data_IF_404413736190
#
_entry.id   IF_404413736190
#
_cell.length_a   1.000
_cell.length_b   1.000
_cell.length_c   1.000
_cell.angle_alpha   90.00
_cell.angle_beta   90.00
_cell.angle_gamma   90.00
#
_symmetry.space_group_name_H-M   'P 1'
#
loop_
_entity.id
_entity.type
_entity.pdbx_description
1 polymer ?
#
# COMPACT_ATOMS: atom_id res chain seq x y z
N UNK A 1 -18.78 -35.39 13.04
CA UNK A 1 -17.55 -34.86 13.28
C UNK A 1 -17.20 -33.98 11.99
N UNK A 2 -17.37 -33.99 10.84
CA UNK A 2 -17.02 -33.23 9.31
C UNK A 2 -17.73 -32.05 9.34
N UNK A 3 -19.25 -31.85 9.76
CA UNK A 3 -20.00 -30.29 10.31
C UNK A 3 -19.31 -29.64 11.43
N UNK A 4 -18.67 -30.35 12.25
CA UNK A 4 -18.07 -29.45 12.94
C UNK A 4 -16.86 -28.51 13.02
N UNK A 5 -16.05 -29.52 11.91
CA UNK A 5 -14.78 -29.05 11.22
C UNK A 5 -15.00 -27.82 10.64
N UNK A 6 -15.94 -28.04 9.71
CA UNK A 6 -16.68 -26.89 8.96
C UNK A 6 -17.15 -25.44 9.13
N UNK A 7 -17.57 -25.65 10.42
CA UNK A 7 -17.66 -24.50 10.94
C UNK A 7 -16.65 -23.33 11.86
N UNK A 8 -15.78 -24.41 11.93
CA UNK A 8 -14.05 -23.63 12.56
C UNK A 8 -13.32 -23.02 11.65
N UNK A 9 -13.76 -23.74 10.15
CA UNK A 9 -13.32 -23.31 8.81
C UNK A 9 -13.85 -22.10 8.12
N UNK A 10 -15.34 -21.75 8.26
CA UNK A 10 -15.76 -20.78 8.02
C UNK A 10 -15.55 -19.56 8.82
N UNK A 11 -15.58 -19.44 10.18
CA UNK A 11 -15.40 -18.78 11.08
C UNK A 11 -14.03 -17.98 11.21
N UNK A 12 -12.57 -19.08 10.92
CA UNK A 12 -11.33 -18.73 10.25
C UNK A 12 -11.47 -17.74 9.01
N UNK A 13 -11.94 -18.09 8.47
CA UNK A 13 -11.96 -17.64 7.29
C UNK A 13 -12.55 -15.98 7.47
N UNK A 14 -14.05 -16.12 7.89
CA UNK A 14 -14.53 -14.87 8.69
C UNK A 14 -13.42 -13.66 9.28
N UNK A 15 -12.84 -14.40 10.23
CA UNK A 15 -11.93 -13.79 11.51
C UNK A 15 -10.88 -13.18 9.86
N UNK A 16 -10.08 -14.49 9.47
CA UNK A 16 -9.08 -13.30 8.56
C UNK A 16 -9.77 -11.88 7.25
N UNK A 17 -10.79 -12.24 6.97
CA UNK A 17 -11.35 -11.05 6.06
C UNK A 17 -11.86 -9.99 6.83
N UNK A 18 -12.27 -10.33 8.31
CA UNK A 18 -12.29 -8.99 9.12
C UNK A 18 -11.43 -8.31 9.34
N UNK A 19 -9.89 -9.08 9.57
CA UNK A 19 -8.30 -8.21 9.96
C UNK A 19 -8.52 -7.93 8.45
N UNK A 20 -8.48 -8.55 7.48
CA UNK A 20 -8.06 -7.96 5.78
C UNK A 20 -8.75 -6.50 6.10
N UNK A 21 -10.07 -6.01 5.97
CA UNK A 21 -11.14 -4.93 5.99
C UNK A 21 -10.34 -3.98 6.13
N UNK A 22 -9.93 -4.01 8.55
CA UNK A 22 -9.55 -3.13 8.44
C UNK A 22 -8.14 -2.54 8.54
N UNK A 23 -7.31 -4.09 8.06
CA UNK A 23 -5.88 -3.07 7.61
C UNK A 23 -6.12 -2.02 6.47
N UNK A 24 -7.08 -2.84 5.75
CA UNK A 24 -7.34 -1.81 4.19
C UNK A 24 -7.97 -0.57 4.36
N UNK A 25 -8.55 -0.54 5.51
CA UNK A 25 -9.18 0.54 5.93
C UNK A 25 -8.32 1.73 6.11
N UNK A 26 -7.10 0.74 7.03
CA UNK A 26 -6.17 1.76 7.90
C UNK A 26 -5.36 2.52 6.65
N UNK A 27 -4.92 1.51 5.74
CA UNK A 27 -3.92 2.11 4.66
C UNK A 27 -4.60 2.54 3.91
N UNK A 28 -6.07 2.75 3.46
CA UNK A 28 -6.66 4.10 2.42
C UNK A 28 -6.13 5.33 3.56
N UNK A 29 -6.62 5.78 4.65
CA UNK A 29 -6.31 6.44 5.57
C UNK A 29 -5.18 7.44 5.27
N UNK A 30 -4.20 6.47 5.16
CA UNK A 30 -2.89 7.22 5.59
C UNK A 30 -2.54 7.21 3.80
N UNK A 31 -3.14 7.27 2.43
CA UNK A 31 -2.66 7.19 1.47
C UNK A 31 -3.27 8.48 1.44
N UNK A 32 -4.62 8.61 1.77
CA UNK A 32 -5.37 9.98 1.72
C UNK A 32 -4.84 11.05 2.23
N UNK A 33 -4.03 11.33 3.27
CA UNK A 33 -3.41 11.92 4.24
C UNK A 33 -1.92 12.35 3.25
N UNK A 34 -1.08 11.16 2.79
CA UNK A 34 -0.03 11.33 1.79
C UNK A 34 -0.24 12.46 0.74
N UNK A 35 -1.53 11.92 0.38
CA UNK A 35 -1.63 12.63 -1.09
C UNK A 35 -2.31 13.87 -0.61
N UNK A 36 -2.74 14.18 0.03
CA UNK A 36 -2.96 15.83 0.73
C UNK A 36 -1.91 16.69 0.73
N UNK A 37 -0.75 15.74 1.92
CA UNK A 37 0.38 16.43 2.08
C UNK A 37 1.08 16.31 0.62
N UNK A 38 1.64 15.97 -0.09
CA UNK A 38 2.30 15.44 -1.51
C UNK A 38 1.59 17.01 -2.17
N UNK A 39 0.49 16.92 -2.17
CA UNK A 39 -0.52 18.20 -3.06
C UNK A 39 0.28 19.49 -2.51
N UNK A 40 0.48 19.73 -0.87
CA UNK A 40 0.72 20.95 -0.12
C UNK A 40 2.15 20.98 -0.28
N UNK A 41 2.97 19.73 -1.08
CA UNK A 41 4.44 20.04 -0.78
C UNK A 41 5.61 19.37 0.50
N UNK A 42 4.47 19.13 1.13
CA UNK A 42 5.35 18.73 2.58
C UNK A 42 5.35 17.40 2.49
N UNK A 43 6.77 17.03 1.52
CA UNK A 43 7.03 15.71 1.22
C UNK A 43 7.31 14.98 2.33
N UNK A 44 8.06 15.36 3.51
CA UNK A 44 8.75 14.74 4.71
C UNK A 44 7.40 13.59 4.92
N UNK A 45 6.54 14.89 5.47
CA UNK A 45 5.20 14.55 6.23
C UNK A 45 4.33 13.20 5.71
N UNK A 46 4.62 13.47 4.01
CA UNK A 46 3.81 12.38 3.22
C UNK A 46 4.65 11.13 2.96
N UNK A 47 5.96 11.16 3.07
CA UNK A 47 6.71 9.90 3.13
C UNK A 47 6.40 9.12 4.47
N UNK A 48 6.18 10.08 5.34
CA UNK A 48 5.69 9.40 6.61
C UNK A 48 4.77 8.51 6.78
N UNK A 49 3.55 8.78 6.37
CA UNK A 49 2.29 8.52 5.87
C UNK A 49 2.23 7.27 4.79
N UNK A 50 3.20 7.17 3.67
CA UNK A 50 2.68 6.30 2.96
C UNK A 50 3.88 4.87 3.56
N UNK A 51 4.70 5.40 4.36
CA UNK A 51 5.57 4.00 5.01
C UNK A 51 4.42 3.53 6.08
N UNK A 52 3.32 4.36 6.84
CA UNK A 52 2.72 3.86 7.56
C UNK A 52 1.57 3.13 6.71
N UNK A 53 1.35 3.58 5.59
CA UNK A 53 0.09 2.56 4.66
C UNK A 53 0.48 1.56 4.28
N UNK A 54 2.10 1.34 4.02
CA UNK A 54 3.20 -0.16 3.90
C UNK A 54 3.44 -0.69 5.13
N UNK A 55 3.07 -0.02 6.20
CA UNK A 55 2.94 -0.80 7.55
C UNK A 55 1.68 -1.70 7.27
N UNK A 56 0.36 -0.77 7.61
CA UNK A 56 -0.90 -1.49 6.98
C UNK A 56 -1.37 -2.47 6.13
N UNK A 57 -0.64 -1.96 4.64
CA UNK A 57 -0.77 -3.25 4.17
C UNK A 57 0.74 -3.00 2.85
N UNK A 58 1.78 -4.00 3.04
CA UNK A 58 2.95 -4.22 2.63
C UNK A 58 3.16 -4.50 1.07
N UNK A 59 1.71 -4.83 0.63
CA UNK A 59 1.61 -5.32 -0.45
C UNK A 59 0.95 -3.71 -1.50
N UNK A 60 1.16 -3.10 -1.16
CA UNK A 60 0.47 -1.49 -1.66
C UNK A 60 1.14 -0.93 -2.61
N UNK A 61 1.00 -1.58 -4.24
CA UNK A 61 1.05 -1.10 -5.07
C UNK A 61 0.98 0.56 -4.98
N UNK A 62 0.07 1.11 -4.67
CA UNK A 62 -0.20 2.51 -4.95
C UNK A 62 0.30 3.65 -3.76
N UNK A 63 0.53 2.77 -2.57
CA UNK A 63 1.76 3.52 -1.32
C UNK A 63 3.19 2.92 -1.99
N UNK A 64 3.45 2.00 -2.48
CA UNK A 64 4.92 2.20 -3.18
C UNK A 64 5.13 3.12 -4.49
N UNK A 65 4.37 3.36 -5.24
CA UNK A 65 4.23 4.25 -6.34
C UNK A 65 4.33 5.58 -5.69
N UNK A 66 3.37 5.69 -4.98
CA UNK A 66 3.46 7.24 -4.10
C UNK A 66 4.47 7.63 -3.10
N UNK A 67 5.02 6.69 -2.26
CA UNK A 67 6.31 6.96 -1.80
C UNK A 67 7.31 6.88 -2.76
N UNK A 68 7.17 6.29 -3.71
CA UNK A 68 8.77 6.60 -4.73
C UNK A 68 8.57 8.11 -5.03
N UNK A 69 7.28 8.51 -5.84
CA UNK A 69 6.89 10.13 -6.31
C UNK A 69 7.45 11.10 -5.28
N UNK A 70 7.25 10.90 -3.67
CA UNK A 70 7.54 11.64 -2.94
C UNK A 70 8.67 11.73 -2.60
N UNK A 71 9.67 10.35 -2.74
CA UNK A 71 10.63 10.16 -2.50
C UNK A 71 11.96 11.40 -3.41
N UNK A 72 11.36 11.08 -5.02
CA UNK A 72 11.78 11.68 -5.87
C UNK A 72 11.85 13.35 -6.00
N UNK A 73 10.70 14.16 -5.26
CA UNK A 73 10.11 15.05 -4.85
C UNK A 73 11.28 15.57 -3.89
N UNK A 74 11.87 14.68 -2.51
CA UNK A 74 13.26 14.87 -2.06
C UNK A 74 14.48 14.46 -2.98
N UNK A 75 14.51 14.47 -3.43
CA UNK A 75 15.53 14.09 -4.30
C UNK A 75 16.18 12.74 -4.16
N UNK A 76 15.63 12.17 -3.40
CA UNK A 76 16.26 10.63 -2.67
C UNK A 76 15.73 9.43 -3.87
N UNK A 77 16.49 9.73 -4.87
CA UNK A 77 16.24 9.32 -6.46
C UNK A 77 16.40 7.30 -6.04
N UNK A 78 17.39 6.75 -5.74
CA UNK A 78 17.84 5.52 -5.46
C UNK A 78 16.71 5.38 -4.65
N UNK A 79 16.30 5.91 -3.48
CA UNK A 79 15.20 4.70 -2.79
C UNK A 79 13.77 5.12 -3.50
N UNK A 80 13.63 6.09 -4.80
CA UNK A 80 12.73 5.92 -5.10
C UNK A 80 12.42 4.89 -5.90
N UNK A 81 13.25 4.98 -7.10
CA UNK A 81 13.59 3.37 -7.83
C UNK A 81 13.12 2.56 -7.45
N UNK A 82 13.78 2.06 -6.03
CA UNK A 82 13.78 1.23 -4.69
C UNK A 82 12.29 0.57 -5.23
N UNK A 83 11.52 1.56 -4.81
CA UNK A 83 9.75 1.41 -4.52
C UNK A 83 9.23 1.11 -5.86
N UNK A 84 9.20 2.34 -6.78
CA UNK A 84 8.91 1.75 -8.44
C UNK A 84 9.25 0.10 -8.81
N UNK A 85 10.14 -0.32 -8.36
CA UNK A 85 10.69 -1.58 -9.01
C UNK A 85 10.27 -2.78 -7.95
N UNK A 86 9.75 -2.13 -6.22
CA UNK A 86 8.66 -2.76 -5.70
C UNK A 86 7.66 -2.93 -5.98
N UNK A 87 7.09 -2.08 -6.90
CA UNK A 87 5.77 -2.02 -6.99
C UNK A 87 5.06 -2.56 -8.24
N UNK A 88 6.54 -2.61 -9.21
CA UNK A 88 6.07 -3.47 -10.39
C UNK A 88 6.73 -5.00 -10.59
N UNK A 89 7.23 -5.36 -9.41
CA UNK A 89 6.84 -6.86 -8.98
C UNK A 89 5.98 -7.53 -8.34
N UNK A 90 4.72 -6.27 -7.85
CA UNK A 90 3.65 -6.92 -7.35
C UNK A 90 2.81 -6.53 -8.53
N UNK A 91 2.64 -5.65 -9.17
CA UNK A 91 1.06 -4.95 -10.09
C UNK A 91 1.26 -5.90 -11.37
N UNK A 92 0.36 -7.37 -11.63
CA UNK A 92 0.27 -7.52 -12.81
C UNK A 92 -0.68 -6.82 -13.82
N UNK A 93 -1.81 -5.69 -13.29
CA UNK A 93 -2.18 -4.97 -14.44
C UNK A 93 -1.47 -4.15 -15.23
N UNK A 94 -1.36 -4.42 -16.36
CA UNK A 94 -1.17 -3.69 -17.55
C UNK A 94 -0.76 -2.16 -17.54
N UNK A 95 -1.77 -1.75 -17.27
CA UNK A 95 -2.10 -0.23 -17.11
C UNK A 95 -1.70 0.40 -16.13
N UNK A 96 -1.50 -0.44 -14.77
CA UNK A 96 -0.93 0.47 -13.67
C UNK A 96 0.57 -0.04 -13.62
N UNK A 97 1.07 -0.90 -14.20
CA UNK A 97 2.36 -1.26 -14.37
C UNK A 97 2.98 -0.47 -15.50
N UNK A 98 2.41 -0.02 -16.59
CA UNK A 98 2.66 1.29 -17.37
C UNK A 98 2.94 2.71 -16.50
N UNK A 99 2.16 2.75 -15.72
CA UNK A 99 2.17 4.19 -14.52
C UNK A 99 3.21 4.11 -13.90
N UNK A 100 3.37 2.89 -12.90
CA UNK A 100 4.55 2.92 -12.50
C UNK A 100 5.98 3.20 -13.01
N UNK A 101 5.94 2.79 -14.25
CA UNK A 101 7.48 3.43 -15.23
C UNK A 101 7.54 4.39 -15.70
N UNK A 102 6.43 5.67 -15.89
CA UNK A 102 6.24 6.69 -16.53
C UNK A 102 5.89 7.96 -15.08
#
# INVERSE_FOLDING_TARGET
MRMLKSKYILFAVFLLAAAGVSAQKAERDYIRKGNHLFNDSVFVDAEVNYRKALEANPKSTVSMYNLGNTLSQQQKFQDAMEQYVSASKIEKDKMKLAHIYH
#
